data_IF_096161777533
#
_entry.id   IF_096161777533
#
_cell.length_a   1.000
_cell.length_b   1.000
_cell.length_c   1.000
_cell.angle_alpha   90.00
_cell.angle_beta   90.00
_cell.angle_gamma   90.00
#
_symmetry.space_group_name_H-M   'P 1'
#
loop_
_entity.id
_entity.type
_entity.pdbx_description
1 polymer ?
#
# COMPACT_ATOMS: atom_id res chain seq x y z
N UNK A 1 -14.19 33.62 -19.64
CA UNK A 1 -12.68 34.08 -18.76
C UNK A 1 -12.21 35.00 -19.70
N UNK A 2 -11.80 36.22 -19.78
CA UNK A 2 -10.97 37.19 -20.85
C UNK A 2 -12.11 37.93 -21.42
N UNK A 3 -13.02 37.62 -21.23
CA UNK A 3 -14.14 38.03 -22.44
C UNK A 3 -14.69 36.59 -23.43
N UNK A 4 -14.08 35.71 -22.86
CA UNK A 4 -14.43 34.72 -23.91
C UNK A 4 -15.45 33.49 -23.16
N UNK A 5 -16.70 33.14 -23.68
CA UNK A 5 -17.32 31.90 -23.01
C UNK A 5 -16.59 30.93 -23.19
N UNK A 6 -16.55 29.98 -21.88
CA UNK A 6 -15.71 28.58 -21.73
C UNK A 6 -16.53 27.86 -20.77
N UNK A 7 -16.90 26.48 -21.64
CA UNK A 7 -17.05 24.69 -20.61
C UNK A 7 -16.09 24.35 -19.90
N UNK A 8 -16.72 23.96 -18.65
CA UNK A 8 -16.02 22.77 -18.07
C UNK A 8 -16.31 21.54 -18.14
N UNK A 9 -15.13 20.67 -18.97
CA UNK A 9 -16.01 19.33 -19.35
C UNK A 9 -15.64 18.57 -17.86
N UNK A 10 -16.82 17.61 -17.35
CA UNK A 10 -16.60 16.70 -16.66
C UNK A 10 -15.80 15.76 -17.18
N UNK A 11 -15.14 15.00 -16.20
CA UNK A 11 -14.40 14.22 -16.26
C UNK A 11 -14.41 12.74 -15.78
N UNK A 12 -14.13 11.94 -16.76
CA UNK A 12 -14.60 10.11 -16.13
C UNK A 12 -13.11 9.78 -15.77
N UNK A 13 -13.00 9.29 -14.07
CA UNK A 13 -11.91 9.46 -13.24
C UNK A 13 -12.48 7.62 -12.88
N UNK A 14 -11.31 7.12 -12.58
CA UNK A 14 -11.32 5.36 -11.73
C UNK A 14 -11.84 6.40 -10.30
N UNK A 15 -12.99 5.74 -9.75
CA UNK A 15 -13.51 5.43 -8.79
C UNK A 15 -12.00 5.33 -7.24
N UNK A 16 -12.45 5.74 -6.57
CA UNK A 16 -11.65 4.90 -4.98
C UNK A 16 -12.07 3.86 -4.63
N UNK A 17 -10.71 3.12 -4.65
CA UNK A 17 -10.89 2.13 -4.06
C UNK A 17 -9.21 1.10 -4.44
N UNK A 18 -9.39 -0.62 -4.16
CA UNK A 18 -8.93 -1.40 -5.07
C UNK A 18 -9.26 -1.72 -6.40
N UNK A 19 -7.83 -2.16 -6.87
CA UNK A 19 -7.96 -2.39 -8.33
C UNK A 19 -7.10 -3.89 -8.65
N UNK A 20 -7.80 -4.88 -9.03
CA UNK A 20 -6.72 -5.98 -9.48
C UNK A 20 -6.44 -5.89 -10.58
N UNK A 21 -5.35 -6.42 -11.24
CA UNK A 21 -5.00 -6.80 -12.68
C UNK A 21 -3.98 -7.13 -12.94
N UNK A 22 -3.78 -7.93 -13.68
CA UNK A 22 -2.84 -8.63 -14.68
C UNK A 22 -1.75 -7.91 -15.87
N UNK A 23 -0.56 -8.39 -16.17
CA UNK A 23 -0.23 -8.33 -17.38
C UNK A 23 0.54 -9.16 -17.75
N UNK A 24 1.21 -9.56 -19.25
CA UNK A 24 1.93 -10.29 -19.70
C UNK A 24 3.25 -9.44 -19.85
N UNK A 25 4.50 -10.64 -18.96
CA UNK A 25 5.80 -9.79 -19.40
C UNK A 25 6.18 -10.22 -21.09
N UNK A 26 7.16 -9.81 -21.87
CA UNK A 26 7.81 -10.04 -23.36
C UNK A 26 8.29 -11.98 -22.84
N UNK A 27 8.30 -12.18 -22.24
CA UNK A 27 8.97 -13.97 -21.67
C UNK A 27 7.24 -14.40 -21.56
N UNK A 28 6.24 -14.18 -21.74
CA UNK A 28 5.22 -15.09 -21.47
C UNK A 28 4.95 -15.04 -20.09
N UNK A 29 5.44 -14.34 -19.01
CA UNK A 29 5.07 -14.82 -17.59
C UNK A 29 3.94 -13.56 -17.15
N UNK A 30 3.06 -14.33 -16.84
CA UNK A 30 1.94 -13.62 -16.01
C UNK A 30 2.07 -12.88 -15.10
N UNK A 31 2.08 -11.46 -14.47
CA UNK A 31 2.10 -10.34 -13.42
C UNK A 31 1.32 -10.32 -12.83
N UNK A 32 0.63 -10.05 -11.67
CA UNK A 32 -0.58 -9.78 -11.45
C UNK A 32 -0.13 -8.32 -10.49
N UNK A 33 -1.21 -7.58 -10.41
CA UNK A 33 -1.13 -6.34 -9.50
C UNK A 33 -2.17 -5.84 -9.08
N UNK A 34 -2.19 -5.17 -8.00
CA UNK A 34 -3.33 -4.43 -7.00
C UNK A 34 -2.71 -3.03 -6.68
N UNK A 35 -3.77 -2.12 -7.63
CA UNK A 35 -3.90 -0.98 -7.17
C UNK A 35 -4.87 -0.36 -6.60
N UNK A 36 -3.99 0.57 -5.35
CA UNK A 36 -5.22 0.89 -4.24
C UNK A 36 -5.34 2.86 -4.91
N UNK A 37 -6.28 2.91 -5.04
CA UNK A 37 -6.64 4.47 -5.55
C UNK A 37 -7.23 5.35 -4.45
N UNK A 38 -6.52 6.66 -3.61
CA UNK A 38 -7.96 6.89 -2.61
C UNK A 38 -8.27 8.14 -3.15
N UNK A 39 -9.30 8.58 -2.88
CA UNK A 39 -9.80 9.65 -3.13
C UNK A 39 -8.93 11.14 -3.18
N UNK A 40 -7.85 11.07 -1.83
CA UNK A 40 -7.17 12.09 -1.86
C UNK A 40 -5.84 11.21 -0.84
N UNK A 41 -4.72 11.44 -1.39
CA UNK A 41 -3.55 10.80 -0.83
C UNK A 41 -2.71 9.96 -1.99
N UNK A 42 -1.39 9.25 -0.78
CA UNK A 42 -0.81 8.67 -1.87
C UNK A 42 -1.29 6.94 -2.72
N UNK A 43 -0.70 6.99 -3.76
CA UNK A 43 -0.98 6.04 -4.44
C UNK A 43 -0.09 4.77 -4.25
N UNK A 44 -1.07 3.59 -4.20
CA UNK A 44 0.40 2.37 -3.64
C UNK A 44 -0.50 1.33 -4.36
N UNK A 45 0.20 0.80 -5.28
CA UNK A 45 0.23 -0.40 -5.66
C UNK A 45 1.71 -1.90 -5.70
N UNK A 46 0.96 -2.78 -5.27
CA UNK A 46 1.64 -4.14 -5.26
C UNK A 46 1.30 -4.57 -6.45
N UNK A 47 2.80 -5.37 -6.73
CA UNK A 47 2.77 -6.41 -8.28
C UNK A 47 4.15 -7.26 -7.86
N UNK A 48 3.65 -8.50 -8.64
CA UNK A 48 4.57 -9.96 -9.16
C UNK A 48 5.72 -9.14 -10.11
N UNK A 49 6.59 -10.08 -9.62
CA UNK A 49 7.36 -10.08 -10.41
C UNK A 49 7.98 -11.42 -11.42
N UNK A 50 8.94 -11.93 -12.80
CA UNK A 50 8.85 -12.53 -13.52
C UNK A 50 9.63 -13.84 -12.58
N UNK A 51 9.94 -13.62 -11.06
CA UNK A 51 10.57 -14.63 -10.52
C UNK A 51 9.70 -14.59 -9.08
N UNK A 52 8.03 -14.42 -9.51
CA UNK A 52 7.35 -14.74 -8.43
C UNK A 52 7.66 -13.90 -7.09
N UNK A 53 8.48 -12.36 -7.22
CA UNK A 53 8.61 -11.65 -6.09
C UNK A 53 7.55 -10.36 -6.10
N UNK A 54 6.85 -10.03 -5.12
CA UNK A 54 6.19 -9.02 -4.77
C UNK A 54 7.23 -7.79 -4.38
N UNK A 55 6.23 -7.17 -4.69
CA UNK A 55 6.90 -5.20 -4.42
C UNK A 55 5.92 -4.44 -4.19
N UNK A 56 6.00 -3.24 -3.53
CA UNK A 56 5.40 -2.25 -2.92
C UNK A 56 5.85 -1.01 -4.27
N UNK A 57 4.83 -0.42 -4.40
CA UNK A 57 5.38 1.06 -5.20
C UNK A 57 4.20 2.22 -4.46
N UNK A 58 4.87 2.96 -3.95
CA UNK A 58 3.97 4.20 -3.60
C UNK A 58 4.80 5.59 -4.44
N UNK A 59 3.16 5.88 -4.87
CA UNK A 59 3.17 7.11 -5.85
C UNK A 59 4.02 7.18 -7.32
N UNK A 60 4.32 5.87 -7.42
CA UNK A 60 4.85 5.24 -8.97
C UNK A 60 6.16 5.79 -8.81
N UNK A 61 7.13 5.91 -7.09
CA UNK A 61 8.67 5.54 -6.91
C UNK A 61 9.21 4.54 -7.02
N UNK A 62 10.24 4.27 -6.66
CA UNK A 62 11.10 3.04 -6.87
C UNK A 62 10.22 2.15 -6.08
N UNK A 63 10.55 0.52 -6.50
CA UNK A 63 9.82 -0.51 -5.79
C UNK A 63 11.12 -1.05 -4.88
N UNK A 64 9.96 -1.27 -3.77
CA UNK A 64 10.76 -2.11 -2.42
C UNK A 64 10.01 -3.38 -2.69
N UNK A 65 10.52 -4.53 -1.67
CA UNK A 65 9.98 -5.88 -1.30
C UNK A 65 8.30 -5.74 -0.51
N UNK A 66 7.37 -6.14 -0.43
CA UNK A 66 6.32 -6.06 -0.13
C UNK A 66 6.19 -6.53 1.65
N UNK A 67 7.57 -6.94 1.90
CA UNK A 67 7.51 -7.87 2.97
C UNK A 67 8.16 -6.60 4.05
N UNK A 68 9.06 -5.67 3.26
CA UNK A 68 9.55 -4.72 3.94
C UNK A 68 8.54 -3.45 4.59
N UNK A 69 7.04 -3.39 3.88
CA UNK A 69 6.39 -2.69 4.19
C UNK A 69 5.64 -3.59 5.04
N UNK A 70 5.54 -4.34 5.14
CA UNK A 70 4.75 -5.76 6.46
C UNK A 70 5.21 -5.45 7.97
N UNK A 71 6.98 -5.50 7.73
CA UNK A 71 7.92 -5.51 8.68
C UNK A 71 7.87 -3.50 9.12
N UNK A 72 7.60 -2.07 8.32
CA UNK A 72 7.28 -1.45 8.90
C UNK A 72 5.77 -0.90 9.12
N UNK A 73 5.16 -1.93 9.00
CA UNK A 73 3.25 -1.95 9.60
C UNK A 73 2.93 -2.62 10.97
N UNK A 74 4.79 -3.19 11.70
CA UNK A 74 5.14 -4.18 13.04
C UNK A 74 4.95 -5.04 12.85
N UNK A 75 4.72 -6.32 11.37
CA UNK A 75 5.20 -7.63 11.76
C UNK A 75 6.40 -7.55 11.22
N UNK A 76 7.14 -7.74 12.23
CA UNK A 76 8.24 -7.70 12.23
C UNK A 76 9.30 -8.76 11.98
N UNK A 77 9.09 -9.76 12.01
CA UNK A 77 9.57 -11.31 12.10
C UNK A 77 8.82 -12.09 10.92
N UNK A 78 10.16 -13.12 10.42
CA UNK A 78 9.55 -13.73 9.20
C UNK A 78 8.04 -14.79 9.28
N UNK A 79 8.61 -15.43 10.85
CA UNK A 79 7.37 -16.27 10.97
C UNK A 79 6.19 -15.64 11.23
N UNK A 80 5.87 -13.89 11.71
CA UNK A 80 4.99 -13.55 11.71
C UNK A 80 4.42 -13.36 10.41
N UNK A 81 5.17 -13.10 9.58
CA UNK A 81 4.76 -12.81 8.13
C UNK A 81 4.40 -13.65 7.17
N UNK A 82 4.84 -14.81 7.57
CA UNK A 82 4.38 -16.50 6.78
C UNK A 82 3.06 -17.36 7.82
N UNK A 83 3.04 -16.10 8.72
CA UNK A 83 1.91 -17.06 9.41
C UNK A 83 0.86 -16.10 8.57
N UNK A 84 0.89 -14.78 8.68
CA UNK A 84 -0.14 -13.84 7.98
C UNK A 84 -1.07 -14.55 6.94
N UNK A 85 -0.36 -14.74 6.21
CA UNK A 85 -0.29 -16.04 4.94
C UNK A 85 -0.99 -17.45 5.17
N UNK A 86 -1.15 -17.55 5.92
CA UNK A 86 -1.32 -19.19 6.76
C UNK A 86 -0.25 -20.12 5.88
N UNK A 87 1.14 -19.70 5.68
CA UNK A 87 1.98 -20.82 4.69
C UNK A 87 2.82 -21.28 5.44
N UNK A 88 2.52 -21.44 6.67
CA UNK A 88 3.26 -22.35 7.72
C UNK A 88 2.33 -23.86 8.24
N UNK A 89 2.83 -24.64 8.42
CA UNK A 89 2.18 -25.76 9.09
C UNK A 89 2.73 -26.58 10.43
N UNK A 90 1.95 -26.00 11.50
CA UNK A 90 2.59 -26.66 13.06
C UNK A 90 2.27 -28.29 13.11
N UNK A 91 3.13 -29.22 12.92
CA UNK A 91 3.09 -30.54 12.88
C UNK A 91 3.82 -31.29 14.66
N UNK A 92 2.73 -31.91 15.29
CA UNK A 92 2.86 -32.74 16.13
C UNK A 92 4.23 -33.76 15.91
N UNK A 93 5.79 -33.95 16.79
CA UNK A 93 6.33 -34.43 15.97
C UNK A 93 6.29 -35.94 16.99
N UNK A 94 5.69 -35.75 17.61
CA UNK A 94 5.32 -37.08 18.65
C UNK A 94 4.64 -38.06 17.92
N UNK A 95 3.41 -37.81 16.98
CA UNK A 95 2.22 -38.04 16.78
C UNK A 95 2.38 -38.49 14.81
N UNK A 96 2.53 -38.02 14.04
CA UNK A 96 3.59 -37.81 12.84
C UNK A 96 5.03 -38.58 12.33
N UNK A 97 4.81 -39.34 11.20
CA UNK A 97 5.74 -40.17 10.74
C UNK A 97 6.67 -38.55 10.19
N UNK A 98 7.38 -38.40 10.68
CA UNK A 98 8.40 -37.43 10.35
C UNK A 98 9.39 -37.17 9.24
N UNK A 99 9.67 -38.61 8.63
CA UNK A 99 10.30 -38.86 7.61
C UNK A 99 8.98 -38.30 6.35
N UNK A 100 7.84 -38.05 6.60
CA UNK A 100 6.88 -37.24 5.13
C UNK A 100 7.10 -36.10 5.16
N UNK A 101 8.36 -35.10 5.89
CA UNK A 101 8.71 -33.84 6.11
C UNK A 101 9.82 -33.74 5.73
N UNK A 102 10.70 -34.45 5.42
CA UNK A 102 11.95 -34.57 4.74
C UNK A 102 12.33 -33.58 3.72
N UNK A 103 13.34 -32.67 3.60
CA UNK A 103 13.53 -31.93 2.53
C UNK A 103 12.44 -30.18 2.77
N UNK A 104 11.76 -30.36 3.69
CA UNK A 104 11.04 -29.54 4.04
C UNK A 104 11.60 -28.24 4.72
N UNK A 105 11.20 -26.68 4.54
CA UNK A 105 11.67 -26.20 5.21
C UNK A 105 11.18 -25.20 6.41
N UNK A 106 12.25 -25.30 7.93
CA UNK A 106 11.91 -25.42 9.13
C UNK A 106 11.74 -23.74 9.19
N UNK A 107 10.53 -23.30 9.77
CA UNK A 107 10.02 -22.03 9.83
C UNK A 107 10.50 -21.06 11.13
N UNK A 108 11.24 -21.81 12.35
CA UNK A 108 11.36 -21.47 13.44
C UNK A 108 12.78 -22.14 13.71
N UNK A 109 13.75 -21.67 14.91
CA UNK A 109 15.01 -22.18 15.33
C UNK A 109 14.22 -22.88 16.59
N UNK A 110 15.22 -24.46 16.31
CA UNK A 110 14.42 -25.22 17.28
C UNK A 110 15.26 -25.61 18.54
N UNK A 111 15.10 -25.15 19.43
CA UNK A 111 16.45 -25.12 20.63
C UNK A 111 15.85 -26.56 22.00
N UNK A 112 16.94 -27.13 22.34
CA UNK A 112 16.79 -28.09 23.69
C UNK A 112 16.37 -27.03 24.31
N UNK A 113 15.14 -27.55 24.99
CA UNK A 113 14.43 -27.31 26.19
C UNK A 113 15.37 -27.18 27.92
N UNK A 114 15.97 -28.32 27.48
CA UNK A 114 17.15 -28.54 28.41
C UNK A 114 18.45 -27.73 28.54
N UNK A 115 19.13 -27.66 27.29
CA UNK A 115 20.13 -26.77 27.51
C UNK A 115 20.11 -25.44 26.98
N UNK A 116 19.18 -24.74 25.88
CA UNK A 116 18.74 -23.60 25.57
C UNK A 116 19.48 -23.98 24.73
N UNK A 117 20.11 -24.63 23.63
CA UNK A 117 20.68 -24.59 22.41
C UNK A 117 20.42 -24.96 21.39
N UNK A 118 20.35 -23.83 20.26
CA UNK A 118 19.86 -23.87 19.29
C UNK A 118 20.54 -25.03 18.09
N UNK A 119 19.98 -26.34 18.13
CA UNK A 119 20.71 -27.39 17.33
C UNK A 119 19.77 -27.36 15.99
N UNK A 120 18.47 -26.79 15.15
CA UNK A 120 18.08 -26.54 13.88
C UNK A 120 17.91 -25.08 13.80
N UNK A 121 18.84 -24.32 12.95
CA UNK A 121 18.51 -22.81 12.78
C UNK A 121 17.37 -22.80 11.61
N UNK A 122 16.47 -21.54 11.66
CA UNK A 122 15.70 -21.51 10.84
C UNK A 122 15.97 -21.70 9.36
N UNK A 123 14.85 -22.16 8.41
CA UNK A 123 15.77 -21.72 6.91
C UNK A 123 15.91 -23.21 6.73
N UNK A 124 16.87 -24.16 7.59
CA UNK A 124 17.41 -25.04 7.33
C UNK A 124 16.44 -26.63 7.01
N UNK A 125 16.35 -27.16 5.73
CA UNK A 125 15.81 -28.02 4.90
C UNK A 125 16.10 -29.22 6.48
N UNK A 126 14.48 -29.80 6.87
CA UNK A 126 14.84 -31.21 7.40
C UNK A 126 15.36 -32.23 6.96
N UNK A 127 16.28 -33.06 7.26
CA UNK A 127 17.82 -33.70 7.03
C UNK A 127 17.30 -35.10 8.12
N UNK A 128 17.62 -35.99 7.45
CA UNK A 128 17.04 -37.82 8.85
C UNK A 128 18.16 -37.15 9.93
N UNK A 129 19.34 -36.28 9.96
CA UNK A 129 19.57 -36.11 11.15
C UNK A 129 19.28 -35.52 12.01
N UNK A 130 18.78 -34.10 11.77
CA UNK A 130 17.65 -33.20 12.25
C UNK A 130 16.59 -34.33 12.88
N UNK A 131 16.01 -34.91 12.15
CA UNK A 131 15.20 -36.16 12.36
C UNK A 131 15.57 -36.74 14.28
N UNK A 132 16.74 -37.34 14.21
CA UNK A 132 17.18 -37.94 15.41
C UNK A 132 17.21 -37.03 16.69
N UNK A 133 17.87 -35.82 16.14
CA UNK A 133 18.03 -34.94 17.09
C UNK A 133 16.65 -34.38 17.96
N UNK A 134 15.44 -33.90 17.23
CA UNK A 134 14.03 -33.77 17.32
C UNK A 134 13.52 -34.74 17.97
N UNK A 135 14.20 -36.60 18.06
CA UNK A 135 13.12 -37.19 18.85
C UNK A 135 13.79 -37.29 20.62
N UNK A 136 15.79 -36.67 20.57
CA UNK A 136 16.18 -36.90 21.64
C UNK A 136 16.35 -35.85 22.56
N UNK A 137 15.90 -34.57 21.93
CA UNK A 137 15.37 -33.33 22.14
C UNK A 137 13.60 -33.62 23.34
N UNK A 138 13.05 -34.36 22.66
CA UNK A 138 11.89 -34.32 23.13
C UNK A 138 10.56 -33.30 22.73
N UNK A 139 11.00 -33.38 21.61
CA UNK A 139 10.02 -31.57 21.00
C UNK A 139 8.81 -32.00 20.24
N UNK A 140 7.61 -31.25 20.59
CA UNK A 140 6.70 -31.95 20.36
C UNK A 140 5.82 -31.25 19.33
N UNK A 141 6.04 -30.05 19.41
CA UNK A 141 5.93 -28.78 17.77
C UNK A 141 6.85 -28.68 16.87
N UNK A 142 6.28 -28.80 15.91
CA UNK A 142 7.38 -28.22 14.92
C UNK A 142 7.19 -27.11 13.71
N UNK A 143 7.14 -26.27 13.37
CA UNK A 143 6.71 -25.44 12.59
C UNK A 143 6.97 -25.38 10.89
N UNK A 144 7.02 -26.09 9.92
CA UNK A 144 7.01 -26.29 8.78
C UNK A 144 6.59 -25.18 7.83
N UNK A 145 7.14 -24.84 6.67
CA UNK A 145 6.84 -24.54 5.45
C UNK A 145 5.98 -25.43 4.86
N UNK A 146 4.47 -25.19 3.88
CA UNK A 146 3.51 -25.83 3.58
C UNK A 146 4.33 -26.79 2.28
N UNK A 147 4.35 -27.64 2.34
CA UNK A 147 4.38 -28.32 0.90
C UNK A 147 3.95 -27.42 -0.44
N UNK A 148 3.05 -26.79 -0.41
CA UNK A 148 2.64 -26.27 -1.52
C UNK A 148 2.84 -24.86 -2.29
N UNK A 149 3.47 -24.44 -1.17
CA UNK A 149 4.44 -22.63 -0.69
C UNK A 149 5.96 -23.30 -1.39
N UNK A 150 6.35 -24.22 -1.25
CA UNK A 150 7.83 -24.70 -1.09
C UNK A 150 8.30 -24.33 -3.08
N UNK A 151 7.34 -24.45 -3.95
CA UNK A 151 7.26 -24.56 -5.30
C UNK A 151 6.61 -23.15 -5.52
N UNK A 152 6.91 -21.93 -5.26
CA UNK A 152 6.54 -20.46 -6.11
C UNK A 152 5.51 -19.58 -4.77
N UNK A 153 5.83 -19.61 -3.83
CA UNK A 153 5.36 -18.44 -3.06
C UNK A 153 5.94 -17.46 -3.22
N UNK A 154 4.91 -16.54 -3.60
CA UNK A 154 5.53 -15.00 -3.69
C UNK A 154 6.26 -14.72 -2.50
N UNK A 155 5.57 -14.58 -1.31
CA UNK A 155 6.14 -14.49 0.23
C UNK A 155 7.54 -14.87 0.39
N UNK A 156 7.48 -16.05 0.27
CA UNK A 156 9.00 -17.19 0.67
C UNK A 156 10.31 -15.95 -0.26
N UNK A 157 9.89 -15.82 -1.54
CA UNK A 157 10.64 -15.41 -2.56
C UNK A 157 10.64 -13.87 -2.27
N UNK A 158 9.98 -13.26 -1.68
CA UNK A 158 10.05 -12.14 -1.24
C UNK A 158 11.04 -11.80 -0.02
N UNK A 159 10.67 -12.56 1.20
CA UNK A 159 11.74 -12.35 2.01
C UNK A 159 12.93 -12.92 1.68
N UNK A 160 13.09 -13.55 0.73
CA UNK A 160 14.82 -14.04 0.66
C UNK A 160 15.39 -12.76 0.03
N UNK A 161 14.31 -11.83 -0.97
CA UNK A 161 14.91 -10.71 -1.76
C UNK A 161 14.52 -9.35 -0.24
N UNK A 162 14.45 -9.41 0.72
CA UNK A 162 14.10 -8.52 1.26
C UNK A 162 15.86 -7.99 1.92
N UNK A 163 15.70 -7.21 1.71
CA UNK A 163 17.36 -6.85 3.00
C UNK A 163 16.60 -6.97 4.58
N UNK A 164 15.79 -5.85 4.42
CA UNK A 164 15.02 -6.04 5.81
C UNK A 164 14.78 -6.67 6.54
N UNK A 165 15.30 -6.63 8.19
CA UNK A 165 15.39 -7.70 9.23
C UNK A 165 14.52 -7.36 10.21
N UNK A 166 13.96 -6.10 10.39
CA UNK A 166 13.60 -5.83 11.18
C UNK A 166 12.72 -4.32 11.36
N UNK A 167 11.54 -3.89 11.98
CA UNK A 167 10.68 -3.04 11.92
C UNK A 167 11.57 -1.79 11.81
N UNK A 168 12.63 -1.27 12.64
CA UNK A 168 13.46 -0.48 12.14
C UNK A 168 14.50 -0.25 11.14
N UNK A 169 15.13 -1.24 10.62
CA UNK A 169 15.61 -1.11 9.36
C UNK A 169 14.50 -0.89 7.94
N UNK A 170 13.43 -1.60 8.04
CA UNK A 170 12.54 -1.62 6.71
C UNK A 170 11.70 -0.03 6.72
N UNK A 171 11.86 0.55 8.09
CA UNK A 171 11.49 2.05 8.28
C UNK A 171 12.36 3.21 7.58
N UNK A 172 13.97 2.73 8.14
CA UNK A 172 14.84 3.42 6.91
C UNK A 172 14.82 3.14 5.86
N UNK A 173 14.66 2.27 5.05
CA UNK A 173 14.61 1.55 3.66
C UNK A 173 13.65 2.31 3.23
N UNK A 174 12.55 2.23 3.81
CA UNK A 174 11.47 2.77 3.31
C UNK A 174 11.90 4.49 2.99
N UNK A 175 12.14 4.84 4.18
CA UNK A 175 12.05 6.68 4.56
C UNK A 175 12.90 6.76 3.30
N UNK A 176 14.08 6.50 3.27
CA UNK A 176 15.17 6.84 2.24
C UNK A 176 15.16 6.69 0.84
N UNK A 177 13.79 5.80 0.21
CA UNK A 177 13.48 5.73 -0.70
C UNK A 177 12.64 6.65 -1.35
N UNK A 178 11.76 6.98 -0.04
CA UNK A 178 10.62 8.20 -0.49
C UNK A 178 11.29 9.83 -0.85
N UNK A 179 12.56 9.50 0.00
CA UNK A 179 12.83 10.94 0.29
C UNK A 179 14.40 11.16 0.24
N UNK A 180 15.39 10.10 -0.96
CA UNK A 180 16.34 10.23 -0.92
C UNK A 180 17.09 10.77 0.11
N UNK A 181 17.18 10.35 1.20
CA UNK A 181 18.29 10.98 2.50
C UNK A 181 17.86 10.07 3.23
N UNK A 182 18.63 10.01 4.34
CA UNK A 182 18.74 9.38 5.28
C UNK A 182 17.37 9.59 6.43
N UNK A 183 16.86 8.43 7.33
CA UNK A 183 15.92 9.01 8.71
C UNK A 183 16.95 10.05 9.59
N UNK A 184 16.24 11.21 9.95
CA UNK A 184 16.89 11.47 11.50
C UNK A 184 16.57 10.86 12.29
N UNK A 185 15.86 10.07 12.63
CA UNK A 185 15.38 9.39 13.65
C UNK A 185 14.47 8.17 13.42
N UNK A 186 14.17 7.00 13.75
CA UNK A 186 13.30 6.43 13.92
C UNK A 186 11.49 6.86 13.87
N UNK A 187 11.09 7.98 15.00
CA UNK A 187 10.08 8.13 15.37
C UNK A 187 9.39 8.99 13.71
N UNK A 188 10.84 9.86 13.06
CA UNK A 188 10.41 10.58 11.78
C UNK A 188 9.80 9.45 10.65
N UNK A 189 10.74 8.35 10.68
CA UNK A 189 10.40 7.54 9.56
C UNK A 189 9.31 7.05 9.91
N UNK A 190 8.54 6.44 10.89
CA UNK A 190 7.09 5.98 11.42
C UNK A 190 6.45 6.92 11.24
N UNK A 191 6.83 8.22 11.49
CA UNK A 191 5.51 9.63 11.48
C UNK A 191 5.32 9.76 9.54
N UNK A 192 6.61 8.93 9.00
CA UNK A 192 5.88 9.18 7.30
C UNK A 192 5.14 8.41 6.92
N UNK A 193 5.45 6.85 7.61
CA UNK A 193 4.36 6.33 7.29
C UNK A 193 2.86 6.42 7.56
N UNK A 194 2.82 7.28 8.60
CA UNK A 194 0.89 6.87 9.25
C UNK A 194 0.61 8.53 8.98
N UNK A 195 1.55 9.77 7.99
CA UNK A 195 1.08 9.98 7.12
C UNK A 195 0.52 10.07 5.85
N UNK A 196 1.48 8.95 5.34
CA UNK A 196 0.82 8.09 3.87
C UNK A 196 -0.27 7.38 4.19
N UNK A 197 -0.88 6.80 5.43
CA UNK A 197 -1.87 5.87 5.13
C UNK A 197 -2.85 6.14 5.86
N UNK A 198 -2.24 6.29 7.01
CA UNK A 198 -3.01 6.00 8.03
C UNK A 198 -3.48 7.60 9.28
N UNK A 199 -3.22 8.89 8.21
CA UNK A 199 -3.74 9.96 8.32
C UNK A 199 -5.06 10.73 8.08
N UNK A 200 -5.78 11.05 8.70
CA UNK A 200 -7.13 10.85 7.69
C UNK A 200 -6.70 12.64 7.01
N UNK A 201 -5.91 13.57 8.02
CA UNK A 201 -6.05 15.24 7.19
C UNK A 201 -4.97 14.93 5.89
N UNK A 202 -4.35 13.38 5.48
CA UNK A 202 -3.75 13.33 4.24
C UNK A 202 -3.82 12.15 3.11
N UNK A 203 -4.57 11.11 4.07
CA UNK A 203 -5.07 9.99 3.10
C UNK A 203 -6.50 10.01 3.50
N UNK A 204 -7.28 9.79 2.36
CA UNK A 204 -8.53 9.37 2.31
C UNK A 204 -8.98 8.84 1.46
N UNK A 205 -9.87 7.76 1.25
CA UNK A 205 -10.75 6.73 0.55
C UNK A 205 -11.99 7.44 -0.16
N UNK A 206 -12.50 7.98 0.91
CA UNK A 206 -13.55 8.44 1.17
C UNK A 206 -14.73 7.44 1.10
N UNK A 207 -15.65 7.65 1.23
CA UNK A 207 -16.68 6.05 1.57
C UNK A 207 -17.46 5.30 0.57
N UNK A 208 -17.31 5.74 -0.90
CA UNK A 208 -17.23 4.87 -1.80
C UNK A 208 -16.09 3.92 -2.13
N UNK A 209 -14.93 4.61 -1.76
CA UNK A 209 -13.81 3.80 -1.67
C UNK A 209 -13.51 2.85 -0.52
N UNK A 210 -14.15 3.18 0.50
CA UNK A 210 -14.29 2.16 1.92
C UNK A 210 -14.85 1.11 1.73
N UNK A 211 -16.71 1.54 1.27
CA UNK A 211 -17.20 0.41 0.97
C UNK A 211 -17.07 -0.29 -0.43
N UNK A 212 -16.52 -0.13 -1.41
CA UNK A 212 -15.86 -1.01 -2.30
C UNK A 212 -14.45 -1.67 -2.25
N UNK A 213 -13.74 -1.50 -1.12
CA UNK A 213 -12.74 -1.62 -0.54
C UNK A 213 -13.21 -3.08 0.67
N UNK A 214 -14.14 -2.80 1.24
CA UNK A 214 -14.69 -3.89 2.35
C UNK A 214 -15.87 -4.81 1.34
N UNK A 215 -16.48 -4.57 0.26
CA UNK A 215 -16.87 -5.53 -0.49
C UNK A 215 -16.04 -6.33 -1.04
N UNK A 216 -14.99 -6.03 -1.81
CA UNK A 216 -13.93 -6.59 -2.82
C UNK A 216 -12.79 -7.39 -1.93
N UNK A 217 -12.44 -7.03 -0.53
CA UNK A 217 -11.74 -7.62 0.21
C UNK A 217 -12.40 -8.57 1.14
N UNK A 218 -14.09 -8.49 1.52
CA UNK A 218 -14.52 -9.29 2.17
C UNK A 218 -14.63 -8.89 3.95
N UNK A 219 -14.25 -7.57 4.23
CA UNK A 219 -13.87 -6.74 5.02
C UNK A 219 -14.88 -6.50 5.62
N UNK A 220 -14.92 -6.09 7.14
CA UNK A 220 -16.10 -5.61 7.63
C UNK A 220 -15.96 -4.40 8.71
N UNK A 221 -14.79 -3.30 8.22
CA UNK A 221 -14.59 -2.42 8.60
C UNK A 221 -15.45 -1.50 8.42
N UNK A 222 -15.84 -0.22 9.69
CA UNK A 222 -16.47 0.70 9.67
C UNK A 222 -16.17 1.84 7.98
N UNK A 223 -17.18 1.84 7.75
CA UNK A 223 -17.97 3.18 6.72
C UNK A 223 -16.96 4.35 7.01
N UNK A 224 -16.91 4.71 8.43
CA UNK A 224 -16.30 6.10 8.56
C UNK A 224 -14.63 5.94 8.51
N UNK A 225 -14.38 4.71 8.54
CA UNK A 225 -12.83 4.76 8.65
C UNK A 225 -12.83 4.77 7.36
N UNK A 226 -12.35 6.08 6.94
CA UNK A 226 -11.61 6.20 5.15
C UNK A 226 -10.21 6.49 5.03
N UNK A 227 -9.33 6.70 5.93
CA UNK A 227 -8.06 5.60 6.04
C UNK A 227 -7.55 4.65 5.71
N UNK A 228 -6.39 3.67 4.61
CA UNK A 228 -6.30 2.90 5.05
C UNK A 228 -6.04 2.02 6.77
N UNK A 229 -6.29 0.69 6.56
CA UNK A 229 -5.66 -0.10 8.18
C UNK A 229 -4.85 -1.18 7.79
N UNK A 230 -3.90 -1.55 8.58
CA UNK A 230 -3.51 -2.41 8.34
C UNK A 230 -3.90 -4.07 7.52
N UNK A 231 -4.82 -4.37 8.24
CA UNK A 231 -5.96 -5.24 7.64
C UNK A 231 -5.92 -5.16 6.28
N UNK A 232 -6.50 -3.69 5.59
CA UNK A 232 -6.45 -3.75 4.46
C UNK A 232 -5.51 -4.20 3.79
N UNK A 233 -3.95 -3.36 4.29
CA UNK A 233 -3.06 -4.14 3.37
C UNK A 233 -2.84 -5.57 3.52
N UNK A 234 -2.96 -6.50 4.63
CA UNK A 234 -2.68 -7.67 4.83
C UNK A 234 -3.63 -8.52 3.49
N UNK A 235 -4.90 -8.16 3.14
CA UNK A 235 -6.19 -8.44 2.57
C UNK A 235 -5.56 -8.36 1.02
N UNK A 236 -5.28 -7.57 0.83
CA UNK A 236 -4.80 -6.89 -0.53
C UNK A 236 -3.63 -7.92 -0.87
N UNK A 237 -3.10 -7.95 -0.34
CA UNK A 237 -1.76 -8.88 -0.38
C UNK A 237 -2.18 -10.51 -0.28
N UNK A 238 -2.80 -10.95 0.29
CA UNK A 238 -3.65 -12.21 0.65
C UNK A 238 -4.65 -12.25 -0.91
N UNK A 239 -5.42 -11.34 -1.15
CA UNK A 239 -5.75 -11.37 -2.35
C UNK A 239 -5.26 -11.41 -4.09
N UNK A 240 -3.88 -10.56 -3.66
CA UNK A 240 -2.46 -10.85 -5.25
C UNK A 240 -2.19 -12.82 -5.05
N UNK A 241 -2.07 -13.38 -3.69
CA UNK A 241 -1.31 -14.70 -3.78
C UNK A 241 -3.17 -15.54 -4.24
N UNK A 242 -3.87 -14.82 -3.83
CA UNK A 242 -5.25 -16.02 -4.18
C UNK A 242 -5.05 -15.78 -5.76
N UNK A 243 -4.95 -14.37 -6.32
CA UNK A 243 -5.06 -14.78 -7.97
C UNK A 243 -4.14 -15.17 -8.60
N UNK A 244 -2.85 -15.34 -7.88
CA UNK A 244 -1.77 -16.04 -8.57
C UNK A 244 -2.24 -17.69 -8.59
N UNK A 245 -2.85 -18.17 -7.16
CA UNK A 245 -2.95 -19.36 -7.23
C UNK A 245 -4.57 -19.65 -8.04
N UNK A 246 -4.92 -18.58 -9.03
CA UNK A 246 -6.29 -19.25 -9.93
C UNK A 246 -7.40 -19.20 -8.99
N UNK A 247 -7.53 -18.70 -8.01
CA UNK A 247 -8.41 -18.91 -7.16
C UNK A 247 -9.66 -17.26 -6.80
N UNK A 248 -8.90 -16.42 -7.47
CA UNK A 248 -9.71 -14.92 -8.12
C UNK A 248 -9.67 -14.94 -9.12
N UNK A 249 -10.34 -13.96 -9.98
CA UNK A 249 -10.48 -13.11 -11.08
C UNK A 249 -9.77 -11.65 -11.09
N UNK A 250 -9.24 -11.12 -12.10
CA UNK A 250 -9.06 -9.68 -11.87
C UNK A 250 -10.43 -8.84 -12.27
N UNK A 251 -10.07 -7.89 -12.44
CA UNK A 251 -10.86 -6.83 -12.58
C UNK A 251 -11.22 -6.35 -14.01
N UNK A 252 -12.01 -5.43 -14.49
CA UNK A 252 -11.87 -5.42 -15.85
C UNK A 252 -12.13 -3.51 -15.48
N UNK A 253 -11.01 -3.17 -15.90
CA UNK A 253 -10.43 -1.77 -15.05
C UNK A 253 -11.52 -1.00 -16.25
N UNK A 254 -12.43 -1.07 -17.33
CA UNK A 254 -12.90 -0.36 -18.04
C UNK A 254 -14.36 -0.52 -18.23
N UNK A 255 -14.79 -1.61 -16.96
CA UNK A 255 -16.21 -1.36 -16.45
C UNK A 255 -16.24 0.25 -15.93
N UNK A 256 -17.82 1.20 -16.60
CA UNK A 256 -17.97 1.93 -16.12
C UNK A 256 -18.62 1.71 -14.28
N UNK A 257 -18.67 0.83 -14.02
CA UNK A 257 -18.69 0.98 -12.52
C UNK A 257 -17.50 1.37 -11.73
N UNK A 258 -16.52 1.23 -12.22
CA UNK A 258 -15.20 1.29 -11.92
C UNK A 258 -14.80 3.07 -12.12
N UNK A 259 -15.65 3.58 -12.62
CA UNK A 259 -15.36 5.03 -13.15
C UNK A 259 -16.10 5.48 -12.19
N UNK A 260 -16.31 7.27 -12.34
CA UNK A 260 -16.86 8.32 -11.75
C UNK A 260 -16.69 9.20 -12.20
N UNK A 261 -17.75 10.24 -12.83
CA UNK A 261 -18.09 11.62 -13.32
C UNK A 261 -17.55 12.43 -12.29
N UNK A 262 -16.44 13.33 -12.67
CA UNK A 262 -16.04 13.82 -11.61
C UNK A 262 -16.61 15.66 -12.23
N UNK A 263 -17.26 16.06 -11.41
CA UNK A 263 -17.89 16.84 -11.23
C UNK A 263 -17.68 18.55 -11.54
N UNK A 264 -17.15 19.78 -11.84
CA UNK A 264 -16.74 21.35 -12.09
C UNK A 264 -16.53 21.75 -10.53
N UNK A 265 -17.75 21.17 -10.02
CA UNK A 265 -17.54 21.55 -8.34
C UNK A 265 -16.33 20.89 -7.54
N UNK A 266 -16.41 19.22 -7.95
CA UNK A 266 -15.31 18.78 -7.39
C UNK A 266 -13.85 18.88 -8.16
N UNK A 267 -13.90 19.17 -8.73
CA UNK A 267 -12.62 19.70 -9.57
C UNK A 267 -12.08 21.10 -9.18
N UNK A 268 -13.01 22.31 -8.88
CA UNK A 268 -12.42 23.11 -8.12
C UNK A 268 -11.89 23.31 -7.00
N UNK A 269 -13.33 22.33 -6.05
CA UNK A 269 -12.67 22.21 -4.65
C UNK A 269 -11.33 21.87 -4.51
N UNK A 270 -10.99 20.67 -5.15
CA UNK A 270 -9.35 20.25 -5.38
C UNK A 270 -8.50 21.38 -5.34
N UNK A 271 -8.77 21.69 -6.42
CA UNK A 271 -7.72 23.06 -6.56
C UNK A 271 -7.64 24.44 -5.78
N UNK A 272 -9.14 24.66 -4.81
CA UNK A 272 -9.33 25.09 -4.37
C UNK A 272 -8.39 25.03 -2.40
N UNK A 273 -8.42 23.60 -1.95
CA UNK A 273 -8.07 22.94 -1.03
C UNK A 273 -6.70 22.92 -1.59
N UNK A 274 -6.08 22.93 -2.39
CA UNK A 274 -4.40 23.36 -2.54
C UNK A 274 -3.65 24.67 -2.07
N UNK A 275 -5.21 25.40 -2.89
CA UNK A 275 -4.61 27.03 -2.48
C UNK A 275 -4.85 26.90 -0.96
N UNK A 276 -5.35 26.58 -0.70
CA UNK A 276 -6.05 26.93 1.03
C UNK A 276 -4.66 26.43 1.99
N UNK A 277 -4.11 25.15 1.51
CA UNK A 277 -3.01 24.66 2.21
C UNK A 277 -1.51 25.29 1.49
N UNK A 278 -1.43 26.04 0.58
CA UNK A 278 -0.33 27.23 0.88
C UNK A 278 -0.55 28.07 1.60
N UNK A 279 -1.49 28.64 1.95
CA UNK A 279 -2.54 29.96 2.39
C UNK A 279 -2.02 29.43 3.83
N UNK A 280 -2.14 28.84 4.34
CA UNK A 280 -2.04 27.96 5.69
C UNK A 280 -0.43 28.03 6.30
N UNK A 281 -0.08 27.20 5.32
CA UNK A 281 1.75 27.15 5.40
C UNK A 281 2.03 28.91 5.64
N UNK A 282 2.00 29.56 4.42
CA UNK A 282 2.42 31.10 5.02
C UNK A 282 2.03 31.45 6.19
N UNK A 283 0.68 31.60 6.57
CA UNK A 283 0.47 31.87 7.35
C UNK A 283 0.93 30.70 8.85
N UNK A 284 1.48 30.44 8.63
CA UNK A 284 2.25 29.87 9.90
C UNK A 284 3.43 29.85 9.81
N UNK A 285 3.98 30.04 8.75
CA UNK A 285 5.39 31.18 8.73
C UNK A 285 5.64 32.52 8.91
N UNK A 286 4.58 33.51 8.49
CA UNK A 286 4.29 34.31 9.22
C UNK A 286 4.39 34.85 10.84
N UNK A 287 3.42 33.66 11.36
CA UNK A 287 2.80 33.66 12.42
C UNK A 287 4.31 33.16 13.74
N UNK A 288 5.20 32.28 12.95
CA UNK A 288 6.48 32.00 13.41
C UNK A 288 7.47 32.69 13.73
N UNK A 289 7.02 33.79 12.79
CA UNK A 289 8.25 35.01 12.36
C UNK A 289 8.39 36.20 13.26
N UNK A 290 6.90 36.53 14.12
CA UNK A 290 7.10 38.01 14.33
C UNK A 290 6.29 37.65 16.31
N UNK A 291 7.24 38.43 16.60
CA UNK A 291 7.15 38.70 17.88
C UNK A 291 6.53 39.57 17.82
N UNK A 292 5.38 39.84 18.24
CA UNK A 292 4.32 41.07 19.18
C UNK A 292 2.44 40.63 19.46
N UNK A 293 2.22 41.23 20.34
CA UNK A 293 0.69 41.17 20.97
C UNK A 293 -0.57 41.50 19.95
N UNK A 294 -0.30 42.51 18.95
CA UNK A 294 -1.03 42.22 18.38
C UNK A 294 -1.03 41.78 16.90
N UNK A 295 -1.50 40.41 16.63
CA UNK A 295 -1.40 40.06 14.53
C UNK A 295 -2.96 39.60 15.05
N UNK A 296 -3.53 40.91 13.72
CA UNK A 296 -5.01 40.16 13.38
C UNK A 296 -5.33 39.49 12.26
N UNK A 297 -6.31 38.46 12.20
CA UNK A 297 -6.28 37.72 11.05
C UNK A 297 -6.02 38.38 9.46
N UNK A 298 -6.49 39.81 9.46
CA UNK A 298 -6.24 40.05 7.95
C UNK A 298 -4.22 40.25 7.53
N UNK A 299 -3.97 40.65 8.45
CA UNK A 299 -2.30 40.79 8.42
C UNK A 299 -2.01 39.37 7.92
N UNK A 300 -2.90 38.33 7.98
CA UNK A 300 -2.04 36.91 7.62
C UNK A 300 -2.84 36.04 6.45
N UNK A 301 -3.94 36.52 6.40
CA UNK A 301 -4.58 36.21 4.69
C UNK A 301 -4.64 37.02 3.77
N UNK A 302 -3.95 36.20 2.93
CA UNK A 302 -3.60 36.63 1.38
C UNK A 302 -4.98 36.21 0.33
N UNK A 303 -5.32 36.75 -0.34
CA UNK A 303 -6.51 36.58 -1.29
C UNK A 303 -6.04 36.10 -2.36
N UNK A 304 -4.93 36.92 -3.15
CA UNK A 304 -4.23 36.34 -4.28
C UNK A 304 -3.72 35.53 -4.35
N UNK A 305 -3.52 34.60 -3.57
CA UNK A 305 -3.44 33.29 -3.24
C UNK A 305 -4.39 32.05 -3.80
N UNK A 306 -5.61 32.67 -3.15
CA UNK A 306 -6.51 31.78 -3.59
C UNK A 306 -6.94 32.20 -5.06
N UNK A 307 -6.77 33.51 -5.44
CA UNK A 307 -7.48 34.05 -6.71
C UNK A 307 -6.66 33.59 -7.53
N UNK A 308 -5.04 33.38 -7.69
CA UNK A 308 -4.45 32.87 -8.95
C UNK A 308 -4.82 31.46 -9.21
N UNK A 309 -5.21 30.92 -8.09
CA UNK A 309 -5.72 28.78 -8.17
C UNK A 309 -7.52 28.82 -9.07
N UNK A 310 -8.06 29.69 -8.68
CA UNK A 310 -8.49 29.75 -9.59
C UNK A 310 -8.72 30.49 -10.99
N UNK A 311 -8.26 31.20 -11.25
CA UNK A 311 -7.61 31.75 -12.41
C UNK A 311 -7.18 30.81 -13.07
N UNK A 312 -5.90 30.56 -12.61
CA UNK A 312 -5.60 29.15 -13.29
C UNK A 312 -6.33 27.83 -14.04
N UNK A 313 -7.13 27.61 -12.75
CA UNK A 313 -8.32 26.45 -13.05
C UNK A 313 -9.21 26.83 -14.22
N UNK A 314 -9.64 28.08 -14.11
CA UNK A 314 -10.29 28.12 -15.51
C UNK A 314 -9.49 28.79 -16.66
N UNK A 315 -8.44 29.43 -16.74
CA UNK A 315 -7.84 29.56 -17.62
C UNK A 315 -6.86 28.93 -18.54
N UNK A 316 -6.25 27.88 -17.63
CA UNK A 316 -5.19 26.80 -18.03
C UNK A 316 -5.37 25.73 -18.08
N UNK A 317 -6.47 25.22 -16.95
CA UNK A 317 -6.98 23.68 -17.38
C UNK A 317 -7.19 23.50 -19.07
N UNK A 318 -6.64 22.40 -19.17
CA UNK A 318 -7.40 21.40 -20.33
C UNK A 318 -8.66 21.10 -20.70
N UNK A 319 -9.32 20.94 -19.03
CA UNK A 319 -10.83 20.55 -19.13
C UNK A 319 -11.90 22.28 -19.22
N UNK A 320 -11.05 23.43 -19.13
CA UNK A 320 -11.60 24.56 -19.17
C UNK A 320 -11.46 24.60 -21.04
N UNK A 321 -12.65 24.89 -22.13
CA UNK A 321 -12.43 24.81 -23.06
C UNK A 321 -13.48 25.76 -23.59
N UNK A 322 -12.85 26.33 -24.79
CA UNK A 322 -13.96 27.52 -25.63
C UNK A 322 -15.37 26.71 -25.73
N UNK A 323 -16.30 27.45 -25.60
CA UNK A 323 -17.33 26.65 -26.15
C UNK A 323 -18.13 26.81 -27.31
N UNK A 324 -18.09 25.85 -28.20
CA UNK A 324 -18.94 25.76 -29.51
C UNK A 324 -19.90 26.31 -29.58
N UNK A 325 -19.89 27.52 -30.16
CA UNK A 325 -21.07 28.26 -30.62
C UNK A 325 -21.59 28.40 -31.93
N UNK A 326 -21.26 27.25 -32.70
CA UNK A 326 -21.37 27.18 -34.22
C UNK A 326 -22.92 26.84 -34.60
N UNK A 327 -23.94 26.27 -33.45
CA UNK A 327 -24.99 25.68 -33.42
C UNK A 327 -25.86 25.69 -31.85
N UNK A 328 -27.30 25.94 -31.38
CA UNK A 328 -27.43 25.50 -30.28
C UNK A 328 -27.49 23.95 -29.89
N UNK A 329 -27.34 23.17 -31.00
CA UNK A 329 -27.09 21.72 -30.83
C UNK A 329 -25.44 21.62 -30.78
N UNK A 330 -24.52 22.03 -30.79
CA UNK A 330 -23.30 22.21 -30.34
C UNK A 330 -22.93 22.48 -28.92
N UNK A 331 -23.70 23.84 -28.27
CA UNK A 331 -23.66 24.06 -27.34
C UNK A 331 -24.32 23.34 -26.09
N UNK A 332 -25.22 22.13 -26.39
CA UNK A 332 -25.27 21.16 -25.67
C UNK A 332 -24.73 20.17 -25.78
N UNK A 333 -23.97 19.77 -25.94
CA UNK A 333 -23.44 18.38 -26.40
C UNK A 333 -21.74 18.54 -26.55
#
# INVERSE_FOLDING_TARGET
INGAERVVVSQLHRSPGVFFGESVHPNGTLMYSARIIPFRGSWVEFSTDINNVMYAYIDRKKKFPVTTLLRALGYSSDDEILNLFELVEEVDATKVAMKEYLGRTICSDVFDKKTGEIFINKDAKLTEDHIKQIKKAEIRKIRFLKSEATDGSVIANTILRDVSRSEEDALEAIYSQLRSGEAPDLDTAKNLIDRLFFNPKRYDLGDVGRHRMNAKLGLSIKEDVTTLTREDIVAIVKYLIDLQQGKKTVDDIDHLGNRRVRTVGEQLAQQFNVGLSRMTRTIRERMNLRDSETITPQDLVNARTITSVINAFFGTNQLSQFMDQTNPLAEMT
#
